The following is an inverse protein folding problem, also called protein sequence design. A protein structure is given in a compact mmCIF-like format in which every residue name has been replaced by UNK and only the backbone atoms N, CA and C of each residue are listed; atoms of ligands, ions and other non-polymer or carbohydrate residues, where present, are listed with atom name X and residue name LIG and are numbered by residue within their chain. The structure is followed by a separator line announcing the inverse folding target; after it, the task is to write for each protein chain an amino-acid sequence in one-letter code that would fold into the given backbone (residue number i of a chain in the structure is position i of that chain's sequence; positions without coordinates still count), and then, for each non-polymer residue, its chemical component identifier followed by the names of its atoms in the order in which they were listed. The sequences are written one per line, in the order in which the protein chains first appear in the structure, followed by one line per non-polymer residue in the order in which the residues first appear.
data_IF_303534492072
#
_entry.id   IF_303534492072
#
_cell.length_a   1.000
_cell.length_b   1.000
_cell.length_c   1.000
_cell.angle_alpha   90.00
_cell.angle_beta   90.00
_cell.angle_gamma   90.00
#
_symmetry.space_group_name_H-M   'P 1'
#
loop_
_entity.id
_entity.type
_entity.pdbx_description
1 polymer ?
#
# COMPACT_ATOMS: atom_id res chain seq x y z
N UNK A 1 -10.86 -1.95 10.85
CA UNK A 1 -10.82 -3.34 10.85
C UNK A 1 -10.26 -3.38 12.43
N UNK A 2 -10.15 -5.01 12.62
CA UNK A 2 -10.54 -5.57 14.20
C UNK A 2 -8.65 -4.91 14.55
N UNK A 3 -8.62 -5.58 16.38
CA UNK A 3 -7.62 -5.49 16.82
C UNK A 3 -6.51 -6.79 16.74
N UNK A 4 -7.00 -8.10 16.12
CA UNK A 4 -6.21 -8.91 15.45
C UNK A 4 -5.32 -8.48 14.55
N UNK A 5 -5.72 -7.44 13.50
CA UNK A 5 -5.68 -7.57 11.66
C UNK A 5 -4.33 -6.16 12.00
N UNK A 6 -4.87 -5.36 13.32
CA UNK A 6 -3.55 -4.36 13.89
C UNK A 6 -2.25 -4.97 14.41
N UNK A 7 -2.40 -5.76 15.55
CA UNK A 7 -1.50 -6.85 16.02
C UNK A 7 -1.19 -7.68 15.50
N UNK A 8 -1.34 -7.95 13.93
CA UNK A 8 -0.26 -9.02 12.83
C UNK A 8 0.48 -8.20 12.32
N UNK A 9 -0.65 -6.62 11.49
CA UNK A 9 0.46 -5.92 10.56
C UNK A 9 1.76 -5.32 11.60
N UNK A 10 1.61 -4.83 12.59
CA UNK A 10 2.28 -4.32 13.75
C UNK A 10 4.02 -5.39 13.96
N UNK A 11 3.06 -6.39 14.38
CA UNK A 11 4.38 -7.25 13.90
C UNK A 11 5.23 -7.78 13.24
N UNK A 12 4.31 -7.98 11.99
CA UNK A 12 5.53 -8.34 10.60
C UNK A 12 6.26 -6.91 10.36
N UNK A 13 5.70 -5.58 10.57
CA UNK A 13 6.74 -4.45 10.53
C UNK A 13 7.91 -4.41 11.11
N UNK A 14 7.89 -4.75 12.55
CA UNK A 14 8.78 -5.09 13.12
C UNK A 14 10.01 -6.45 13.29
N UNK A 15 8.98 -7.11 12.72
CA UNK A 15 9.75 -8.16 12.42
C UNK A 15 10.55 -8.33 11.22
N UNK A 16 10.26 -6.61 10.57
CA UNK A 16 11.40 -6.56 9.23
C UNK A 16 10.49 -6.71 7.99
N UNK A 17 9.39 -7.06 7.91
CA UNK A 17 8.74 -7.40 6.61
C UNK A 17 8.13 -7.15 6.27
N UNK A 18 7.53 -6.96 4.91
CA UNK A 18 6.61 -5.92 4.04
C UNK A 18 5.10 -6.37 4.00
N UNK A 19 4.23 -5.52 3.95
CA UNK A 19 2.24 -6.27 3.99
C UNK A 19 2.18 -6.12 2.66
N UNK A 20 1.29 -6.89 2.50
CA UNK A 20 0.09 -7.07 1.40
C UNK A 20 -0.85 -7.23 1.87
N UNK A 21 -1.89 -6.09 2.31
CA UNK A 21 -3.70 -5.78 2.67
C UNK A 21 -4.29 -6.35 1.51
N UNK A 22 -4.97 -7.48 1.33
CA UNK A 22 -5.50 -8.13 0.53
C UNK A 22 -6.99 -8.30 1.13
N UNK A 23 -8.03 -7.67 0.36
CA UNK A 23 -9.41 -7.93 0.43
C UNK A 23 -10.51 -7.36 -0.28
N UNK A 24 -11.82 -7.20 -0.46
CA UNK A 24 -12.76 -6.36 -1.25
C UNK A 24 -12.45 -5.10 -0.86
N UNK A 25 -13.22 -4.19 -1.73
CA UNK A 25 -13.11 -2.76 -1.53
C UNK A 25 -14.19 -2.15 -0.20
N UNK A 26 -13.78 -1.37 0.29
CA UNK A 26 -14.02 -0.32 1.14
C UNK A 26 -13.54 -1.33 2.65
N UNK A 27 -12.61 -2.23 2.87
CA UNK A 27 -12.69 -2.84 4.34
C UNK A 27 -11.63 -1.93 4.66
N UNK A 28 -11.20 -0.96 4.25
CA UNK A 28 -10.31 0.18 5.31
C UNK A 28 -8.59 0.04 5.19
N UNK A 29 -8.43 -0.81 4.14
CA UNK A 29 -7.15 -1.37 3.82
C UNK A 29 -5.85 0.01 3.48
N UNK A 30 -6.17 1.18 3.01
CA UNK A 30 -5.42 2.71 2.84
C UNK A 30 -5.32 3.18 4.18
N UNK A 31 -6.66 2.89 5.19
CA UNK A 31 -6.38 3.69 5.94
C UNK A 31 -5.76 2.93 7.27
N UNK A 32 -5.60 1.99 7.48
CA UNK A 32 -4.87 0.73 7.79
C UNK A 32 -3.21 1.16 7.74
N UNK A 33 -3.04 1.14 5.59
CA UNK A 33 -1.60 1.48 5.71
C UNK A 33 -0.85 2.92 6.22
N UNK A 34 -1.89 3.88 6.42
CA UNK A 34 -1.33 5.47 6.63
C UNK A 34 -1.67 5.43 8.42
N UNK A 35 -2.29 4.75 8.65
CA UNK A 35 -2.39 4.74 10.24
C UNK A 35 -1.05 4.21 11.06
N UNK A 36 -0.81 2.78 10.35
CA UNK A 36 0.77 2.21 10.43
C UNK A 36 1.87 3.11 9.98
N UNK A 37 1.49 3.56 9.04
CA UNK A 37 3.13 4.77 9.03
C UNK A 37 3.18 6.03 10.31
N UNK A 38 2.04 6.35 10.84
CA UNK A 38 1.33 7.22 11.66
C UNK A 38 2.09 6.86 13.12
N UNK A 39 1.66 5.68 13.17
CA UNK A 39 2.08 4.81 14.45
C UNK A 39 3.65 4.56 14.66
N UNK A 40 4.14 4.36 13.49
CA UNK A 40 5.60 4.47 13.63
C UNK A 40 6.49 5.74 13.79
N UNK A 41 5.89 6.89 13.66
CA UNK A 41 6.20 8.18 12.55
C UNK A 41 7.57 8.01 12.29
N UNK A 42 7.30 7.78 11.20
CA UNK A 42 8.21 7.30 9.87
C UNK A 42 7.35 8.12 8.50
N UNK A 43 8.39 8.90 7.64
CA UNK A 43 7.39 9.30 6.64
C UNK A 43 7.03 8.17 5.71
N UNK A 44 5.96 8.69 4.87
CA UNK A 44 5.55 7.47 3.78
C UNK A 44 5.39 8.40 2.37
N UNK A 45 5.82 7.25 1.36
CA UNK A 45 5.60 7.86 -0.30
C UNK A 45 4.49 6.57 -0.71
N UNK A 46 3.30 7.42 -1.43
CA UNK A 46 2.64 7.03 -1.82
C UNK A 46 2.69 6.84 -3.33
N UNK A 47 2.03 5.52 -3.88
CA UNK A 47 1.46 5.33 -5.09
C UNK A 47 0.63 4.18 -5.34
N UNK A 48 -0.17 5.48 -5.97
CA UNK A 48 -1.37 4.93 -6.29
C UNK A 48 -1.05 3.87 -7.91
N UNK A 49 -1.13 2.54 -8.23
CA UNK A 49 -0.53 1.75 -9.57
C UNK A 49 -2.08 1.81 -10.29
N UNK A 50 -2.16 1.98 -11.78
CA UNK A 50 -2.70 2.02 -12.82
C UNK A 50 -2.29 0.92 -13.71
N UNK A 51 -3.02 0.68 -14.89
CA UNK A 51 -2.36 0.25 -16.19
C UNK A 51 -1.25 0.56 -17.43
N UNK A 52 -1.34 2.07 -16.95
CA UNK A 52 0.40 2.72 -17.77
C UNK A 52 1.35 3.13 -16.41
N UNK A 53 1.24 2.48 -15.59
CA UNK A 53 2.14 2.45 -14.65
C UNK A 53 3.31 1.70 -15.10
N UNK A 54 5.01 2.37 -15.20
CA UNK A 54 6.02 1.91 -15.64
C UNK A 54 7.10 1.92 -14.55
N UNK A 55 8.34 1.22 -14.56
CA UNK A 55 9.28 1.35 -14.01
C UNK A 55 9.79 2.85 -13.50
N UNK A 56 9.83 3.74 -14.20
CA UNK A 56 10.09 4.77 -14.30
C UNK A 56 9.10 5.89 -12.86
N UNK A 57 7.92 6.00 -13.50
CA UNK A 57 7.01 6.18 -12.16
C UNK A 57 7.01 5.59 -10.75
N UNK A 58 8.15 4.58 -10.54
CA UNK A 58 8.25 3.98 -9.50
C UNK A 58 9.48 4.42 -8.61
N UNK A 59 10.80 4.24 -9.97
CA UNK A 59 12.04 4.15 -9.55
C UNK A 59 12.66 5.88 -9.60
N UNK A 60 12.15 6.58 -10.62
CA UNK A 60 11.90 7.81 -11.13
C UNK A 60 13.31 8.06 -12.64
N UNK A 61 13.12 9.01 -12.82
CA UNK A 61 13.43 9.16 -14.50
C UNK A 61 14.47 10.78 -14.11
N UNK A 62 14.73 10.65 -15.53
CA UNK A 62 15.96 12.09 -15.77
C UNK A 62 14.68 13.17 -16.54
N UNK A 63 14.94 14.24 -15.74
CA UNK A 63 14.45 15.15 -16.23
C UNK A 63 15.55 16.20 -16.71
N UNK A 64 14.90 17.46 -17.70
CA UNK A 64 16.17 18.28 -17.77
C UNK A 64 15.80 19.25 -17.66
N UNK A 65 16.36 20.21 -16.84
CA UNK A 65 15.59 21.41 -16.16
C UNK A 65 17.17 22.24 -16.13
N UNK A 66 17.09 23.58 -16.47
CA UNK A 66 17.63 24.16 -16.43
C UNK A 66 18.89 24.37 -17.29
N UNK A 67 18.77 23.91 -18.42
CA UNK A 67 20.04 23.03 -19.62
C UNK A 67 20.86 22.06 -18.85
N UNK A 68 20.48 21.02 -17.79
CA UNK A 68 20.85 19.99 -17.31
C UNK A 68 19.93 18.42 -17.24
N UNK A 69 20.84 17.44 -17.15
CA UNK A 69 19.79 16.48 -17.16
C UNK A 69 19.98 16.18 -15.51
N UNK A 70 18.54 15.27 -15.21
CA UNK A 70 19.15 15.49 -13.48
C UNK A 70 17.71 14.72 -13.17
N UNK A 71 18.63 13.41 -12.22
CA UNK A 71 17.24 12.52 -12.03
C UNK A 71 16.36 12.96 -10.93
N UNK A 72 15.35 12.44 -11.39
CA UNK A 72 14.19 12.88 -10.54
C UNK A 72 13.44 11.51 -9.99
N UNK A 73 13.94 11.35 -8.58
CA UNK A 73 13.77 10.14 -7.86
C UNK A 73 12.43 9.99 -7.90
N UNK A 74 11.72 8.82 -8.12
CA UNK A 74 10.24 8.01 -7.75
C UNK A 74 10.27 7.70 -6.24
N UNK A 75 8.75 7.36 -5.51
CA UNK A 75 7.96 7.06 -4.60
C UNK A 75 8.69 6.02 -3.77
N UNK A 76 9.10 4.56 -4.51
CA UNK A 76 9.82 3.80 -4.30
C UNK A 76 11.60 3.88 -4.10
N UNK A 77 12.34 4.67 -5.08
CA UNK A 77 13.19 5.24 -4.91
C UNK A 77 13.85 5.71 -3.28
N UNK A 78 12.83 6.61 -3.05
CA UNK A 78 12.57 7.66 -2.01
C UNK A 78 12.54 6.95 -0.76
N UNK A 79 11.74 6.14 -0.59
CA UNK A 79 11.51 5.00 0.07
C UNK A 79 12.66 4.54 0.66
N UNK A 80 13.54 3.85 -0.22
CA UNK A 80 14.55 2.72 -0.36
C UNK A 80 15.64 3.62 0.30
N UNK A 81 15.86 4.99 0.05
CA UNK A 81 17.01 5.62 0.27
C UNK A 81 16.78 6.25 1.36
N UNK A 82 15.56 6.67 2.16
CA UNK A 82 15.85 7.23 3.27
C UNK A 82 15.21 6.56 4.62
N UNK A 83 14.48 5.22 4.19
CA UNK A 83 13.59 4.33 5.04
C UNK A 83 12.17 4.87 5.27
N UNK A 84 11.34 4.55 6.20
CA UNK A 84 9.87 4.46 6.69
C UNK A 84 9.17 3.85 5.32
N UNK A 85 7.90 4.64 5.25
CA UNK A 85 6.78 3.44 4.24
C UNK A 85 6.63 3.87 2.65
N UNK A 86 6.93 2.54 2.17
CA UNK A 86 6.51 3.04 0.53
C UNK A 86 5.06 2.29 0.40
N UNK A 87 4.31 3.04 -0.12
CA UNK A 87 2.65 2.81 0.11
C UNK A 87 2.16 2.19 -1.09
N UNK A 88 1.75 0.88 -1.59
CA UNK A 88 1.86 0.81 -3.13
C UNK A 88 0.69 0.42 -3.05
N UNK A 89 -0.37 1.43 -3.34
CA UNK A 89 -1.56 0.93 -3.34
C UNK A 89 -2.44 0.42 -4.67
N UNK A 90 -3.08 -0.35 -4.53
CA UNK A 90 -3.52 -1.15 -6.16
C UNK A 90 -2.70 -1.82 -6.82
N UNK A 91 -1.73 -2.14 -6.24
CA UNK A 91 -0.32 -2.94 -6.71
C UNK A 91 -0.94 -3.89 -8.00
N UNK A 92 -1.65 -4.66 -7.79
CA UNK A 92 -2.44 -5.44 -8.88
C UNK A 92 -3.42 -4.50 -9.95
N UNK A 93 -3.03 -3.61 -10.16
CA UNK A 93 -3.68 -2.81 -11.05
C UNK A 93 -2.81 -2.60 -12.43
N UNK A 94 -1.55 -2.68 -12.11
CA UNK A 94 -0.30 -2.34 -12.96
C UNK A 94 0.22 -4.07 -13.52
N UNK A 95 0.71 -3.84 -14.86
CA UNK A 95 1.36 -5.01 -15.37
C UNK A 95 2.56 -5.52 -14.77
N UNK A 96 2.94 -6.60 -14.75
CA UNK A 96 3.72 -7.59 -13.96
C UNK A 96 4.96 -6.96 -14.36
N UNK A 97 5.05 -6.48 -16.10
CA UNK A 97 6.75 -5.90 -16.00
C UNK A 97 7.30 -4.74 -15.39
N UNK A 98 5.84 -3.61 -15.12
CA UNK A 98 6.56 -2.52 -13.72
C UNK A 98 7.11 -2.93 -12.60
N UNK A 99 6.14 -4.18 -12.17
CA UNK A 99 6.25 -4.43 -10.71
C UNK A 99 7.68 -5.44 -10.53
N UNK A 100 8.16 -5.91 -11.62
CA UNK A 100 9.61 -6.43 -11.72
C UNK A 100 10.33 -6.10 -10.93
N UNK A 101 10.63 -4.39 -11.15
CA UNK A 101 11.90 -3.68 -10.32
C UNK A 101 11.53 -3.46 -8.88
N UNK A 102 10.41 -4.04 -8.75
CA UNK A 102 10.23 -3.86 -6.86
C UNK A 102 10.89 -5.58 -6.09
N UNK A 103 11.10 -6.44 -6.97
CA UNK A 103 11.27 -7.81 -7.03
C UNK A 103 12.97 -7.97 -5.94
N UNK A 104 13.96 -7.19 -6.21
CA UNK A 104 15.20 -6.95 -5.57
C UNK A 104 14.71 -6.17 -4.15
N UNK A 105 13.84 -5.18 -4.44
CA UNK A 105 13.90 -4.30 -3.15
C UNK A 105 13.21 -4.86 -2.03
N UNK A 106 12.34 -5.89 -2.59
CA UNK A 106 11.76 -6.51 -1.48
C UNK A 106 11.58 -7.99 -0.60
N UNK A 107 12.76 -8.42 -2.02
CA UNK A 107 13.45 -9.41 -1.00
C UNK A 107 14.65 -9.14 -0.52
N UNK A 108 16.09 -10.40 -0.36
CA UNK A 108 17.01 -10.52 0.95
C UNK A 108 18.37 -9.54 0.00
N UNK A 109 17.90 -9.04 -1.39
CA UNK A 109 19.05 -8.50 -1.98
C UNK A 109 18.72 -7.09 -1.86
N UNK A 110 17.69 -6.85 -0.86
CA UNK A 110 17.20 -5.56 -0.17
C UNK A 110 17.85 -4.01 -1.10
N UNK A 111 17.84 -4.16 -2.79
CA UNK A 111 18.45 -3.11 -3.04
C UNK A 111 17.50 -2.88 -4.73
N UNK A 112 17.61 -1.57 -5.05
CA UNK A 112 17.36 -0.87 -6.46
C UNK A 112 18.55 -0.77 -7.47
N UNK A 113 17.81 -1.25 -8.82
CA UNK A 113 18.96 -1.24 -9.69
C UNK A 113 18.14 0.23 -10.54
N UNK A 114 19.13 1.37 -10.74
CA UNK A 114 18.68 2.47 -11.07
C UNK A 114 19.56 2.83 -12.95
N UNK A 115 18.51 2.58 -14.14
CA UNK A 115 19.62 2.60 -15.15
C UNK A 115 20.34 3.96 -15.24
N UNK A 116 21.47 3.72 -15.51
CA UNK A 116 22.34 4.56 -15.77
C UNK A 116 23.18 5.60 -14.11
N UNK A 117 22.65 5.05 -12.93
CA UNK A 117 23.10 5.29 -12.14
C UNK A 117 23.68 4.48 -10.77
N UNK A 118 23.97 4.47 -9.82
CA UNK A 118 24.23 3.78 -8.85
C UNK A 118 23.62 3.01 -8.37
N UNK A 119 23.56 1.50 -7.69
CA UNK A 119 22.59 1.14 -7.34
C UNK A 119 22.45 1.22 -5.89
N UNK A 120 20.52 1.46 -5.68
CA UNK A 120 20.79 1.78 -4.05
C UNK A 120 20.48 0.87 -3.38
N UNK A 121 21.05 0.71 -2.52
CA UNK A 121 20.69 -0.31 -1.16
C UNK A 121 19.63 -0.04 -0.44
N UNK A 122 18.21 -0.85 0.20
CA UNK A 122 17.20 -0.44 0.70
C UNK A 122 17.73 0.07 2.10
N UNK A 123 17.27 1.29 2.61
CA UNK A 123 17.84 1.07 3.91
C UNK A 123 17.38 0.36 4.94
N UNK A 124 17.63 0.01 6.35
CA UNK A 124 17.09 -1.38 7.23
C UNK A 124 15.68 -0.50 7.60
N UNK A 125 15.17 0.24 7.77
CA UNK A 125 14.14 0.85 7.77
C UNK A 125 13.54 1.31 7.43
N UNK A 126 13.03 0.74 5.68
CA UNK A 126 12.32 1.11 4.88
C UNK A 126 11.49 -0.32 4.76
N UNK A 127 10.48 -0.23 4.71
CA UNK A 127 9.00 -0.78 4.73
C UNK A 127 7.89 -0.96 3.40
N UNK A 128 7.24 -1.72 2.80
CA UNK A 128 6.49 -1.41 1.77
C UNK A 128 5.24 -2.13 2.06
N UNK A 129 4.19 -1.17 1.94
CA UNK A 129 2.67 -1.60 2.40
C UNK A 129 2.12 -1.94 1.14
N UNK A 130 2.08 -2.67 0.36
CA UNK A 130 0.87 -2.87 -0.72
C UNK A 130 -0.82 -3.02 -0.50
N UNK A 131 -1.69 -2.64 -1.06
CA UNK A 131 -3.00 -3.18 -0.98
C UNK A 131 -3.23 -3.80 -2.43
N UNK A 132 -4.39 -4.26 -2.26
CA UNK A 132 -4.98 -5.01 -3.96
C UNK A 132 -6.43 -5.36 -3.19
N UNK A 133 -7.29 -5.26 -4.55
CA UNK A 133 -8.56 -5.45 -3.75
C UNK A 133 -8.58 -6.45 -5.16
N UNK A 134 -9.59 -7.94 -4.76
CA UNK A 134 -10.14 -9.01 -5.30
C UNK A 134 -11.33 -8.44 -6.10
N UNK A 135 -11.37 -9.61 -7.68
CA UNK A 135 -12.81 -9.59 -8.33
C UNK A 135 -13.16 -8.15 -9.07
N UNK A 136 -12.21 -7.52 -9.32
CA UNK A 136 -12.47 -6.36 -10.02
C UNK A 136 -12.05 -6.20 -12.03
N UNK A 137 -12.92 -5.53 -12.46
CA UNK A 137 -12.55 -5.14 -13.63
C UNK A 137 -11.69 -3.96 -13.61
N UNK A 138 -10.48 -4.96 -14.52
CA UNK A 138 -8.83 -4.36 -13.98
C UNK A 138 -7.94 -4.80 -13.72
N UNK A 139 -8.30 -5.32 -12.53
CA UNK A 139 -7.19 -6.17 -11.52
C UNK A 139 -6.71 -7.17 -12.22
N UNK A 140 -5.43 -7.62 -11.58
CA UNK A 140 -4.91 -8.66 -12.72
C UNK A 140 -4.41 -9.82 -11.42
N UNK A 141 -3.97 -11.01 -12.20
CA UNK A 141 -3.04 -11.81 -11.16
C UNK A 141 -2.04 -11.38 -10.87
N UNK A 142 -1.45 -11.00 -9.93
CA UNK A 142 0.14 -11.07 -9.60
C UNK A 142 0.75 -12.33 -9.88
N UNK A 143 1.91 -12.21 -10.35
CA UNK A 143 2.80 -12.94 -10.39
C UNK A 143 3.76 -13.64 -9.12
N UNK A 144 3.23 -14.73 -8.73
CA UNK A 144 3.02 -15.39 -7.61
C UNK A 144 4.82 -15.21 -6.80
N UNK A 145 5.41 -14.96 -7.50
CA UNK A 145 6.78 -14.38 -6.89
C UNK A 145 6.66 -12.74 -6.24
N UNK A 146 6.15 -12.07 -6.11
CA UNK A 146 5.93 -10.67 -5.65
C UNK A 146 4.83 -10.84 -4.52
N UNK A 147 3.76 -11.70 -3.96
CA UNK A 147 2.97 -11.69 -3.12
C UNK A 147 3.79 -12.52 -2.18
N UNK A 148 4.63 -13.55 -2.34
CA UNK A 148 5.44 -14.53 -1.54
C UNK A 148 6.79 -13.63 -0.95
N UNK A 149 6.93 -12.21 -1.54
CA UNK A 149 7.75 -11.25 -0.71
C UNK A 149 7.16 -10.45 0.36
N UNK A 150 5.82 -10.86 0.45
CA UNK A 150 5.07 -9.94 1.52
C UNK A 150 4.87 -10.95 2.96
N UNK A 151 4.21 -10.25 3.84
CA UNK A 151 3.33 -10.89 4.83
C UNK A 151 2.27 -10.70 4.06
N UNK A 152 1.21 -11.31 3.90
CA UNK A 152 -0.67 -11.26 3.49
C UNK A 152 -1.21 -11.13 4.32
N UNK A 153 -2.17 -10.08 4.55
CA UNK A 153 -2.99 -10.29 5.60
C UNK A 153 -4.44 -10.02 4.75
N UNK A 154 -5.16 -10.66 5.40
CA UNK A 154 -6.67 -10.58 4.78
C UNK A 154 -7.70 -9.65 5.24
N UNK A 155 -7.53 -8.24 4.61
CA UNK A 155 -8.93 -7.39 5.37
C UNK A 155 -10.36 -7.97 5.61
N UNK A 156 -10.22 -8.17 6.57
CA UNK A 156 -12.22 -8.63 6.64
C UNK A 156 -13.43 -7.51 6.15
N UNK A 157 -13.94 -8.25 5.71
CA UNK A 157 -15.13 -6.80 5.42
C UNK A 157 -15.90 -6.58 6.97
N UNK A 158 -15.70 -4.79 6.86
CA UNK A 158 -16.38 -4.37 7.86
C UNK A 158 -17.65 -4.99 8.92
N UNK A 159 -17.40 -5.30 9.82
CA UNK A 159 -18.93 -5.79 10.46
C UNK A 159 -19.64 -4.49 10.85
N UNK A 160 -20.94 -4.81 10.72
CA UNK A 160 -21.98 -4.05 11.51
C UNK A 160 -21.87 -3.23 12.85
N UNK A 161 -21.13 -3.36 13.75
CA UNK A 161 -20.89 -2.61 15.12
C UNK A 161 -19.72 -1.85 14.41
N UNK A 162 -19.64 -2.20 13.58
CA UNK A 162 -17.80 -1.44 13.50
C UNK A 162 -18.29 -0.27 12.52
N UNK A 163 -19.13 -0.25 11.36
CA UNK A 163 -19.96 0.03 10.88
C UNK A 163 -20.31 1.45 11.52
N UNK A 164 -21.56 0.87 12.56
CA UNK A 164 -22.67 1.65 13.28
C UNK A 164 -21.65 2.72 14.24
N UNK A 165 -20.08 1.98 14.74
CA UNK A 165 -19.52 2.84 15.68
C UNK A 165 -18.75 3.88 14.62
N UNK A 166 -18.30 3.51 13.36
CA UNK A 166 -17.56 4.51 12.39
C UNK A 166 -18.75 5.73 12.09
N UNK A 167 -19.84 5.43 11.44
CA UNK A 167 -20.65 6.39 11.14
C UNK A 167 -21.15 7.31 12.26
N UNK A 168 -20.69 6.49 13.97
CA UNK A 168 -21.38 7.48 14.92
C UNK A 168 -20.17 8.40 14.96
N UNK A 169 -19.16 8.14 15.07
CA UNK A 169 -17.64 9.11 15.08
C UNK A 169 -17.77 10.11 13.84
N UNK A 170 -18.39 10.06 12.61
CA UNK A 170 -18.45 10.55 11.80
C UNK A 170 -19.15 11.70 11.55
N UNK A 171 -20.49 11.37 12.15
CA UNK A 171 -22.00 12.14 11.97
C UNK A 171 -22.54 12.18 13.51
N UNK A 172 -21.61 12.29 14.30
CA UNK A 172 -22.37 12.36 15.68
C UNK A 172 -23.57 13.33 15.86
N UNK A 173 -24.46 13.83 14.95
CA UNK A 173 -25.45 14.26 14.85
C UNK A 173 -26.63 13.26 14.44
N UNK A 174 -26.33 12.42 13.55
CA UNK A 174 -26.97 11.53 12.98
C UNK A 174 -27.72 10.66 13.71
N UNK A 175 -29.19 10.87 14.30
CA UNK A 175 -29.93 9.85 14.60
C UNK A 175 -29.67 8.38 14.86
N UNK A 176 -29.99 7.87 15.61
CA UNK A 176 -29.74 6.36 15.68
C UNK A 176 -30.58 5.72 14.93
N UNK A 177 -31.19 6.01 14.56
CA UNK A 177 -32.59 5.38 13.34
C UNK A 177 -31.99 5.03 12.34
N UNK A 178 -31.52 6.47 12.07
CA UNK A 178 -31.39 6.67 10.37
C UNK A 178 -29.87 5.94 10.52
N UNK A 179 -28.99 5.64 11.00
CA UNK A 179 -27.81 5.16 11.25
C UNK A 179 -27.93 3.88 11.07
N UNK A 180 -28.75 3.56 11.63
CA UNK A 180 -29.36 1.67 11.84
C UNK A 180 -29.38 1.41 10.13
N UNK A 181 -30.52 2.35 9.62
CA UNK A 181 -30.47 2.06 7.92
C UNK A 181 -29.64 2.16 7.38
N UNK A 182 -28.59 3.30 7.38
CA UNK A 182 -27.50 3.05 6.36
C UNK A 182 -26.51 2.37 6.55
N UNK A 183 -26.37 1.70 8.24
CA UNK A 183 -25.57 0.47 8.31
C UNK A 183 -26.22 -1.04 7.12
N UNK A 184 -26.99 -1.00 7.76
CA UNK A 184 -28.31 -2.15 6.58
C UNK A 184 -28.03 -1.94 5.04
N UNK A 185 -28.24 -0.77 4.29
CA UNK A 185 -27.95 -0.52 3.13
C UNK A 185 -26.49 -0.68 2.94
N UNK A 186 -25.36 -0.58 3.45
CA UNK A 186 -23.93 -0.87 3.62
C UNK A 186 -23.93 -2.21 3.19
N UNK A 187 -24.78 -3.01 3.79
CA UNK A 187 -24.48 -4.90 4.34
C UNK A 187 -25.14 -5.35 3.33
N UNK A 188 -26.12 -4.94 2.80
CA UNK A 188 -26.80 -4.88 1.61
C UNK A 188 -26.36 -5.05 0.20
N UNK A 189 -25.28 -4.12 0.31
CA UNK A 189 -24.86 -3.73 -1.22
C UNK A 189 -23.31 -4.37 -1.37
N UNK A 190 -23.23 -5.20 -0.39
CA UNK A 190 -21.36 -6.06 0.03
C UNK A 190 -21.69 -7.09 -0.91
#
# INVERSE_FOLDING_TARGET
YGKEVWEAAIAALLCGENLLLAGSKATGKNVLAENLAQAFGRPAWDVSFHVSMDAAGLIGMDTFENGQVTFRPGPVYLCAKHGGFGVLDEINMAKNEALAVLHAALDFRRAIDVPGYDRVTVAPAARFIGTMNYGYAGTRELNEALPSRFVVIQMPPIAEDGLDRLLGEEFPTLEKKYRGQLVQLFLDLQ
#
